data_IF_683199543081
#
_entry.id   IF_683199543081
#
_cell.length_a   1.000
_cell.length_b   1.000
_cell.length_c   1.000
_cell.angle_alpha   90.00
_cell.angle_beta   90.00
_cell.angle_gamma   90.00
#
_symmetry.space_group_name_H-M   'P 1'
#
loop_
_entity.id
_entity.type
_entity.pdbx_description
1 polymer ?
#
# COMPACT_ATOMS: atom_id res chain seq x y z
N UNK A 1 -10.85 19.56 -7.27
CA UNK A 1 -9.51 19.84 -8.10
C UNK A 1 -9.83 20.40 -9.64
N UNK A 2 -9.78 18.98 -10.37
CA UNK A 2 -10.01 19.29 -11.69
C UNK A 2 -11.36 20.52 -12.06
N UNK A 3 -12.15 20.52 -11.95
CA UNK A 3 -12.88 21.84 -12.48
C UNK A 3 -12.23 22.83 -11.38
N UNK A 4 -11.10 23.20 -11.04
CA UNK A 4 -9.84 24.46 -10.13
C UNK A 4 -9.24 24.21 -11.01
N UNK A 5 -9.07 23.90 -12.42
CA UNK A 5 -7.98 23.53 -13.42
C UNK A 5 -6.65 22.78 -12.79
N UNK A 6 -6.73 22.02 -11.81
CA UNK A 6 -5.50 21.12 -11.33
C UNK A 6 -5.83 19.55 -11.03
N UNK A 7 -4.95 19.50 -12.19
CA UNK A 7 -5.28 18.01 -12.90
C UNK A 7 -4.53 16.92 -12.11
N UNK A 8 -4.48 16.26 -11.05
CA UNK A 8 -4.65 15.11 -10.50
C UNK A 8 -5.02 14.50 -10.23
N UNK A 9 -4.88 12.81 -9.84
CA UNK A 9 -4.91 11.55 -9.62
C UNK A 9 -5.50 11.94 -8.53
N UNK A 10 -4.76 12.29 -7.48
CA UNK A 10 -5.02 12.10 -5.83
C UNK A 10 -4.34 13.07 -5.34
N UNK A 11 -4.18 12.92 -3.80
CA UNK A 11 -3.45 13.73 -2.96
C UNK A 11 -1.94 13.49 -3.30
N UNK A 12 -1.83 12.34 -3.38
CA UNK A 12 -0.52 11.81 -3.41
C UNK A 12 0.22 12.37 -4.74
N UNK A 13 -0.31 12.19 -5.69
CA UNK A 13 0.30 12.84 -6.85
C UNK A 13 0.80 14.32 -7.20
N UNK A 14 -0.34 14.97 -6.13
CA UNK A 14 -0.09 16.42 -5.88
C UNK A 14 1.44 16.68 -4.78
N UNK A 15 1.26 15.80 -3.49
CA UNK A 15 2.48 15.93 -2.88
C UNK A 15 3.80 15.55 -3.34
N UNK A 16 3.93 14.54 -4.51
CA UNK A 16 4.93 13.92 -5.49
C UNK A 16 5.57 15.16 -6.28
N UNK A 17 4.17 15.93 -6.69
CA UNK A 17 4.81 16.83 -8.16
C UNK A 17 5.43 18.16 -6.95
N UNK A 18 4.60 18.91 -6.25
CA UNK A 18 5.36 19.81 -5.20
C UNK A 18 6.59 19.63 -4.50
N UNK A 19 6.91 18.83 -4.51
CA UNK A 19 8.19 17.81 -3.47
C UNK A 19 9.20 17.45 -4.54
N UNK A 20 9.08 17.41 -5.94
CA UNK A 20 9.77 17.18 -7.11
C UNK A 20 10.02 15.67 -6.84
N UNK A 21 9.14 14.92 -6.44
CA UNK A 21 9.65 13.44 -6.14
C UNK A 21 9.16 12.56 -7.04
N UNK A 22 10.13 11.62 -7.70
CA UNK A 22 9.78 11.03 -8.90
C UNK A 22 9.38 9.45 -8.45
N UNK A 23 10.26 9.51 -7.10
CA UNK A 23 9.65 7.57 -6.20
C UNK A 23 9.20 7.53 -5.45
N UNK A 24 7.85 7.67 -5.60
CA UNK A 24 6.94 7.04 -4.65
C UNK A 24 5.44 5.89 -4.59
N UNK A 25 5.43 5.87 -3.27
CA UNK A 25 4.24 4.77 -3.48
C UNK A 25 3.38 5.13 -2.45
N UNK A 26 1.65 4.71 -2.14
CA UNK A 26 0.88 4.47 -1.58
C UNK A 26 1.16 3.75 -0.24
N UNK A 27 1.04 3.58 0.94
CA UNK A 27 0.56 2.54 1.75
C UNK A 27 -0.76 2.76 2.53
N UNK A 28 -1.09 1.49 2.51
CA UNK A 28 -2.44 1.90 3.71
C UNK A 28 -2.19 0.43 4.71
N UNK A 29 -2.24 0.67 5.55
CA UNK A 29 -2.21 0.08 6.78
C UNK A 29 -3.12 -0.08 7.94
N UNK A 30 -3.38 -1.30 8.40
CA UNK A 30 -4.86 -1.61 9.25
C UNK A 30 -3.98 -3.04 10.23
N UNK A 31 -4.03 -2.76 11.43
CA UNK A 31 -3.60 -3.75 12.50
C UNK A 31 -2.21 -4.51 11.99
N UNK A 32 -2.01 -5.39 11.70
CA UNK A 32 -0.56 -5.85 11.03
C UNK A 32 -0.22 -6.20 9.80
N UNK A 33 -1.58 -5.93 8.99
CA UNK A 33 -1.33 -5.74 7.45
C UNK A 33 -0.71 -4.07 7.22
N UNK A 34 0.11 -4.14 6.27
CA UNK A 34 0.52 -2.99 5.34
C UNK A 34 0.67 -3.45 3.96
N UNK A 35 0.29 -2.57 3.40
CA UNK A 35 -0.02 -2.55 1.52
C UNK A 35 0.98 -1.98 1.06
N UNK A 36 1.79 -1.65 0.01
CA UNK A 36 2.39 -1.07 -0.58
C UNK A 36 1.63 -0.94 -2.48
N UNK A 37 1.71 -0.51 -3.10
CA UNK A 37 1.20 -0.95 -4.56
C UNK A 37 2.04 -0.09 -5.76
N UNK A 38 2.43 -1.05 -6.63
CA UNK A 38 3.31 -0.75 -7.66
C UNK A 38 2.75 0.40 -8.51
N UNK A 39 0.99 0.09 -8.41
CA UNK A 39 0.61 1.08 -9.60
C UNK A 39 -1.02 1.65 -8.58
N UNK A 40 -1.59 2.31 -8.83
CA UNK A 40 -2.82 3.07 -8.24
C UNK A 40 -3.97 3.22 -9.12
N UNK A 41 -3.52 4.74 -9.62
CA UNK A 41 -4.90 5.29 -9.77
C UNK A 41 -4.73 4.93 -11.48
N UNK A 42 -5.04 4.39 -12.28
CA UNK A 42 -4.82 3.86 -13.50
C UNK A 42 -5.43 2.62 -13.84
N UNK A 43 -5.99 2.56 -14.99
CA UNK A 43 -6.58 1.09 -15.43
C UNK A 43 -5.93 -0.17 -15.00
N UNK A 44 -6.69 -0.95 -14.82
CA UNK A 44 -6.23 -2.80 -15.01
C UNK A 44 -5.66 -2.84 -15.69
N UNK A 45 -5.38 -2.45 -16.91
CA UNK A 45 -4.52 -3.20 -18.25
C UNK A 45 -3.40 -2.13 -18.44
N UNK A 46 -3.20 -0.90 -17.87
CA UNK A 46 -2.63 -0.13 -17.89
C UNK A 46 -1.39 -0.81 -16.66
N UNK A 47 -1.99 -0.81 -15.60
CA UNK A 47 -1.21 -1.19 -14.06
C UNK A 47 -0.66 -2.81 -14.60
N UNK A 48 -1.08 -3.70 -15.56
CA UNK A 48 -0.41 -4.69 -16.17
C UNK A 48 1.12 -4.09 -16.61
N UNK A 49 1.15 -2.94 -17.36
CA UNK A 49 2.41 -2.55 -17.96
C UNK A 49 3.23 -1.99 -17.56
N UNK A 50 2.62 -1.40 -15.85
CA UNK A 50 3.35 -0.59 -14.62
C UNK A 50 4.05 -1.48 -14.21
N UNK A 51 3.59 -2.73 -13.68
CA UNK A 51 4.71 -3.80 -13.51
C UNK A 51 5.64 -4.33 -13.99
N UNK A 52 6.84 -3.13 -14.02
CA UNK A 52 7.82 -3.42 -14.55
C UNK A 52 9.28 -3.83 -13.27
N UNK A 53 9.99 -4.38 -13.51
CA UNK A 53 11.19 -4.55 -12.71
C UNK A 53 11.70 -3.52 -12.08
N UNK A 54 12.19 -2.56 -12.88
CA UNK A 54 12.42 -1.16 -12.27
C UNK A 54 11.49 -0.74 -11.23
N UNK A 55 10.04 -0.59 -11.65
CA UNK A 55 9.09 -0.30 -10.95
C UNK A 55 8.73 -1.11 -9.61
N UNK A 56 8.87 -1.84 -9.81
CA UNK A 56 8.48 -3.16 -8.53
C UNK A 56 9.59 -2.98 -7.51
N UNK A 57 11.07 -3.30 -8.18
CA UNK A 57 12.33 -3.12 -7.21
C UNK A 57 12.15 -1.74 -5.95
N UNK A 58 11.89 -0.73 -7.24
CA UNK A 58 11.87 1.04 -6.54
C UNK A 58 10.33 0.38 -5.21
N UNK A 59 9.35 0.51 -6.03
CA UNK A 59 8.51 -0.65 -4.38
C UNK A 59 9.00 -1.15 -3.21
N UNK A 60 9.54 -1.80 -3.73
CA UNK A 60 10.39 -3.12 -2.78
C UNK A 60 11.09 -2.02 -1.61
N UNK A 61 12.43 -1.24 -2.39
CA UNK A 61 13.26 -0.24 -1.45
C UNK A 61 12.48 0.42 -0.69
N UNK A 62 10.90 1.30 -0.97
CA UNK A 62 10.20 2.37 -0.58
C UNK A 62 9.78 1.22 1.10
N UNK A 63 9.20 0.30 0.61
CA UNK A 63 8.77 -0.48 1.65
C UNK A 63 9.38 -1.06 2.40
N UNK A 64 10.38 -1.57 2.37
CA UNK A 64 11.74 -2.16 3.04
C UNK A 64 12.19 -0.58 4.07
N UNK A 65 12.17 0.66 3.29
CA UNK A 65 12.46 1.68 4.29
C UNK A 65 11.39 2.54 5.22
N UNK A 66 10.37 2.41 4.83
CA UNK A 66 9.07 2.53 5.62
C UNK A 66 9.16 1.54 6.77
N UNK A 67 9.13 0.28 6.63
CA UNK A 67 9.60 -0.47 8.01
C UNK A 67 10.30 -0.03 8.65
N UNK A 68 11.46 0.39 8.14
CA UNK A 68 12.75 0.02 8.87
C UNK A 68 12.15 1.80 9.57
N UNK A 69 12.14 2.85 8.99
CA UNK A 69 11.00 4.02 9.33
C UNK A 69 9.83 4.05 10.71
N UNK A 70 9.71 2.47 10.38
CA UNK A 70 8.61 2.43 11.72
C UNK A 70 9.24 1.30 13.08
N UNK A 71 10.27 0.99 13.21
CA UNK A 71 11.32 0.84 14.13
C UNK A 71 11.39 -1.21 13.33
N UNK A 72 11.23 -1.33 12.38
CA UNK A 72 11.18 -3.41 12.14
C UNK A 72 13.44 -2.81 11.81
N UNK A 73 14.00 -3.81 12.37
CA UNK A 73 15.03 -3.79 11.98
C UNK A 73 15.38 -4.22 10.59
N UNK A 74 14.88 -5.56 10.49
CA UNK A 74 14.82 -6.57 9.28
C UNK A 74 13.73 -6.82 8.71
N UNK A 75 13.51 -5.35 8.02
CA UNK A 75 11.61 -6.43 7.62
C UNK A 75 11.41 -7.68 6.57
N UNK A 76 10.26 -8.27 6.54
CA UNK A 76 10.17 -9.47 5.87
C UNK A 76 9.43 -8.78 5.26
N UNK A 77 9.66 -8.30 3.56
CA UNK A 77 8.81 -7.80 2.81
C UNK A 77 8.44 -8.74 1.33
N UNK A 78 7.15 -8.89 1.39
CA UNK A 78 6.34 -10.04 0.63
C UNK A 78 6.23 -9.36 -0.86
N UNK A 79 5.85 -9.92 -1.52
CA UNK A 79 6.01 -8.71 -2.98
C UNK A 79 4.44 -10.42 -3.65
N UNK A 80 3.61 -9.69 -4.19
CA UNK A 80 2.41 -10.36 -4.55
C UNK A 80 3.03 -10.75 -6.26
N UNK A 81 2.31 -12.10 -7.13
CA UNK A 81 2.47 -12.12 -8.11
C UNK A 81 1.21 -11.02 -8.59
N UNK A 82 1.17 -10.83 -9.92
CA UNK A 82 0.04 -10.18 -10.99
C UNK A 82 -0.70 -11.32 -11.43
N UNK A 83 -0.14 -12.36 -11.92
CA UNK A 83 -1.46 -13.17 -12.54
C UNK A 83 -1.97 -14.21 -11.22
N UNK A 84 -2.91 -15.20 -11.72
CA UNK A 84 -3.29 -16.00 -10.98
C UNK A 84 -2.25 -17.18 -10.97
N UNK A 85 -2.15 -17.72 -9.38
CA UNK A 85 -0.91 -18.98 -9.19
C UNK A 85 0.66 -18.58 -9.35
N UNK A 86 0.97 -17.32 -9.38
CA UNK A 86 1.96 -16.40 -10.26
C UNK A 86 2.64 -17.07 -11.58
N UNK A 87 1.34 -16.74 -12.44
CA UNK A 87 2.22 -16.94 -14.04
C UNK A 87 2.14 -18.45 -14.27
N UNK A 88 1.89 -19.61 -13.25
CA UNK A 88 2.26 -20.92 -13.25
C UNK A 88 3.33 -21.15 -14.56
N UNK A 89 4.40 -20.55 -14.01
CA UNK A 89 5.69 -20.87 -14.97
C UNK A 89 5.57 -20.26 -16.07
N UNK A 90 4.64 -19.14 -16.55
CA UNK A 90 4.09 -18.73 -17.83
C UNK A 90 3.04 -18.57 -18.76
N UNK A 91 1.92 -19.90 -17.85
CA UNK A 91 0.80 -20.53 -18.22
C UNK A 91 -0.16 -19.30 -18.50
N UNK A 92 -0.04 -18.47 -17.85
CA UNK A 92 -1.36 -17.58 -17.10
C UNK A 92 -1.01 -16.28 -17.49
N UNK A 93 0.21 -16.22 -17.91
CA UNK A 93 1.39 -14.50 -18.21
C UNK A 93 2.92 -15.21 -17.51
N UNK A 94 3.45 -13.87 -18.07
CA UNK A 94 4.99 -13.94 -18.02
C UNK A 94 5.45 -12.76 -16.94
N UNK A 95 5.01 -11.97 -16.74
CA UNK A 95 5.20 -10.48 -15.52
C UNK A 95 6.25 -11.24 -14.65
N UNK A 96 5.79 -12.02 -14.33
CA UNK A 96 6.23 -12.61 -13.10
C UNK A 96 7.78 -13.34 -13.06
N UNK A 97 7.96 -13.50 -14.61
CA UNK A 97 9.64 -14.45 -15.08
C UNK A 97 10.02 -13.28 -15.36
N UNK A 98 9.28 -12.12 -15.91
CA UNK A 98 10.39 -11.12 -16.61
C UNK A 98 10.47 -9.85 -15.73
N UNK A 99 9.28 -10.04 -14.81
CA UNK A 99 9.95 -8.40 -14.46
C UNK A 99 9.49 -8.61 -13.25
N UNK A 100 8.64 -9.56 -12.06
CA UNK A 100 8.84 -9.30 -10.93
C UNK A 100 9.63 -10.14 -10.09
N UNK A 101 9.80 -11.13 -10.62
CA UNK A 101 11.07 -12.20 -9.78
C UNK A 101 12.49 -11.64 -9.92
N UNK A 102 12.91 -11.14 -11.02
CA UNK A 102 14.02 -10.54 -11.37
C UNK A 102 13.83 -8.95 -10.55
N UNK A 103 13.07 -8.63 -9.77
CA UNK A 103 12.69 -7.14 -9.17
C UNK A 103 13.47 -7.94 -8.00
N UNK A 104 12.06 -8.80 -7.43
CA UNK A 104 13.09 -9.79 -6.20
C UNK A 104 14.32 -9.79 -5.78
N UNK A 105 14.77 -10.41 -7.01
CA UNK A 105 16.00 -11.21 -6.71
C UNK A 105 17.16 -9.78 -6.29
N UNK A 106 17.01 -8.61 -7.49
CA UNK A 106 17.41 -7.65 -7.67
C UNK A 106 17.89 -6.89 -5.53
N UNK A 107 16.60 -6.70 -5.10
CA UNK A 107 16.19 -6.79 -3.87
C UNK A 107 17.23 -7.26 -2.96
N UNK A 108 17.04 -8.68 -3.17
CA UNK A 108 17.48 -9.72 -2.27
C UNK A 108 19.48 -9.27 -2.52
N UNK A 109 19.78 -8.97 -3.62
CA UNK A 109 20.74 -8.84 -3.96
C UNK A 109 21.87 -7.19 -3.27
N UNK A 110 20.27 -6.46 -3.08
CA UNK A 110 20.91 -5.04 -2.05
C UNK A 110 20.65 -5.21 -0.48
N UNK A 111 20.43 -6.83 -0.04
CA UNK A 111 20.49 -7.05 1.31
C UNK A 111 18.98 -6.98 1.95
N UNK A 112 18.05 -6.37 0.82
CA UNK A 112 16.68 -6.32 1.33
C UNK A 112 16.62 -8.02 1.10
N UNK A 113 15.58 -8.18 2.81
CA UNK A 113 14.62 -9.38 3.30
C UNK A 113 13.55 -9.74 2.13
N UNK A 114 13.50 -10.02 0.73
CA UNK A 114 12.16 -9.97 0.08
C UNK A 114 12.08 -11.16 -0.21
N UNK A 115 10.83 -11.58 -0.35
CA UNK A 115 9.98 -13.33 -1.01
C UNK A 115 9.31 -12.53 -1.77
N UNK A 116 9.11 -13.29 -2.92
CA UNK A 116 7.90 -13.21 -4.06
C UNK A 116 8.42 -13.70 -5.29
N UNK A 117 7.76 -13.89 -6.33
CA UNK A 117 6.49 -13.50 -6.49
C UNK A 117 5.63 -14.71 -5.76
N UNK A 118 4.31 -14.45 -4.65
CA UNK A 118 3.86 -15.12 -4.22
C UNK A 118 2.32 -14.91 -4.28
N UNK A 119 1.72 -16.13 -4.29
CA UNK A 119 0.22 -15.78 -5.24
C UNK A 119 -0.57 -15.21 -3.73
N UNK A 120 -1.67 -14.37 -4.91
CA UNK A 120 -1.96 -12.94 -3.72
C UNK A 120 -3.40 -13.65 -2.78
N UNK A 121 -4.00 -14.78 -3.44
CA UNK A 121 -5.28 -15.22 -2.83
C UNK A 121 -4.69 -15.85 -1.27
N UNK A 122 -3.59 -16.20 -1.03
CA UNK A 122 -3.20 -16.54 0.24
C UNK A 122 -2.04 -15.67 0.99
N UNK A 123 -1.33 -14.51 0.29
CA UNK A 123 -0.66 -13.68 0.67
C UNK A 123 -0.75 -13.09 2.31
N UNK A 124 -2.13 -12.46 1.53
CA UNK A 124 -2.63 -11.30 2.50
C UNK A 124 -3.04 -11.94 3.84
N UNK A 125 -3.32 -13.20 3.71
CA UNK A 125 -4.14 -13.45 4.99
C UNK A 125 -2.56 -14.23 5.92
N UNK A 126 -1.32 -14.58 5.25
CA UNK A 126 -0.03 -14.87 5.90
C UNK A 126 0.22 -13.75 6.99
N UNK A 127 0.25 -12.41 5.89
CA UNK A 127 0.69 -10.99 6.39
C UNK A 127 -0.42 -10.76 7.56
N UNK A 128 -1.32 -10.49 7.16
CA UNK A 128 -2.33 -10.56 8.39
C UNK A 128 -2.08 -10.90 9.67
N UNK A 129 -1.81 -12.47 9.46
CA UNK A 129 -1.14 -13.40 10.33
C UNK A 129 0.48 -13.12 11.12
N UNK A 130 1.04 -11.75 10.69
CA UNK A 130 1.97 -11.41 11.41
C UNK A 130 3.83 -12.51 10.14
N UNK A 131 3.37 -13.38 9.14
CA UNK A 131 4.51 -13.97 8.83
C UNK A 131 5.47 -12.98 7.99
N UNK A 132 4.61 -11.61 7.29
CA UNK A 132 5.85 -10.49 6.55
C UNK A 132 4.93 -9.61 7.26
N UNK A 133 5.65 -8.48 7.29
CA UNK A 133 5.83 -6.88 7.86
C UNK A 133 5.24 -5.67 6.89
N UNK A 134 5.05 -6.44 5.64
CA UNK A 134 4.37 -5.58 4.48
C UNK A 134 4.53 -6.24 3.51
N UNK A 135 3.30 -5.94 2.43
CA UNK A 135 3.20 -6.39 0.89
C UNK A 135 3.43 -5.49 0.02
N UNK A 136 4.31 -5.79 -1.04
CA UNK A 136 3.96 -5.41 -2.58
C UNK A 136 3.09 -5.95 -3.29
N UNK A 137 1.86 -4.72 -3.68
CA UNK A 137 0.63 -4.99 -4.33
C UNK A 137 0.90 -4.55 -5.54
N UNK A 138 1.02 -5.48 -6.88
CA UNK A 138 0.80 -4.79 -8.26
C UNK A 138 -0.16 -3.39 -8.72
N UNK A 139 -0.93 -3.72 -8.58
CA UNK A 139 -2.23 -3.03 -8.41
C UNK A 139 -3.32 -2.70 -7.36
N UNK A 140 -3.85 -1.13 -7.71
CA UNK A 140 -5.51 -0.94 -6.59
C UNK A 140 -5.51 -2.21 -5.56
N UNK A 141 -6.26 -2.56 -6.47
CA UNK A 141 -8.09 -3.64 -5.67
C UNK A 141 -7.11 -4.80 -5.15
N UNK A 142 -5.72 -5.23 -5.85
CA UNK A 142 -5.29 -6.53 -5.39
C UNK A 142 -4.85 -6.07 -4.22
N UNK A 143 -4.10 -4.51 -3.57
CA UNK A 143 -3.70 -4.39 -1.98
C UNK A 143 -5.25 -3.62 -0.94
N UNK A 144 -6.22 -2.92 -1.59
CA UNK A 144 -7.29 -2.61 -1.12
C UNK A 144 -8.08 -3.35 -0.65
N UNK A 145 -8.65 -4.35 -1.59
CA UNK A 145 -9.59 -5.02 -1.61
C UNK A 145 -9.13 -6.11 0.11
N UNK A 146 -8.19 -6.94 0.37
CA UNK A 146 -7.86 -7.73 1.34
C UNK A 146 -7.74 -6.70 2.88
N UNK A 147 -7.50 -5.60 2.30
CA UNK A 147 -7.24 -4.43 3.61
C UNK A 147 -8.66 -4.05 4.21
N UNK A 148 -9.16 -3.49 3.09
CA UNK A 148 -10.80 -2.94 3.20
C UNK A 148 -11.52 -3.43 4.01
N UNK A 149 -11.65 -5.22 3.21
CA UNK A 149 -12.35 -6.30 4.29
C UNK A 149 -11.98 -6.38 5.51
N UNK A 150 -10.84 -6.30 6.03
CA UNK A 150 -10.64 -6.72 7.63
C UNK A 150 -11.22 -4.73 8.16
N UNK A 151 -10.96 -3.56 8.01
CA UNK A 151 -11.40 -2.65 8.02
C UNK A 151 -12.64 -2.25 8.07
N UNK A 152 -13.39 -1.95 6.97
CA UNK A 152 -14.50 -2.16 6.79
C UNK A 152 -15.88 -2.68 7.28
N UNK A 153 -16.05 -3.21 8.37
CA UNK A 153 -16.80 -3.85 8.55
C UNK A 153 -18.08 -3.69 9.07
N UNK A 154 -19.21 -4.08 8.18
CA UNK A 154 -20.34 -3.78 8.64
C UNK A 154 -21.44 -4.23 9.37
N UNK A 155 -21.86 -3.93 10.48
CA UNK A 155 -22.80 -4.44 11.44
C UNK A 155 -24.18 -4.63 10.78
N UNK A 156 -24.55 -5.71 10.56
CA UNK A 156 -25.87 -5.85 10.14
C UNK A 156 -26.96 -5.27 11.47
N UNK A 157 -26.75 -5.95 12.43
CA UNK A 157 -27.58 -5.71 13.77
C UNK A 157 -27.77 -4.50 14.52
N UNK A 158 -26.50 -3.24 13.76
CA UNK A 158 -26.69 -1.70 14.14
C UNK A 158 -27.08 -1.04 13.07
N UNK A 159 -26.98 -1.77 11.60
CA UNK A 159 -27.29 -0.76 10.73
C UNK A 159 -26.40 -0.08 9.93
N UNK A 160 -24.96 -0.40 10.43
CA UNK A 160 -24.18 0.52 10.59
C UNK A 160 -22.41 0.05 10.55
N UNK A 161 -21.93 0.69 9.99
CA UNK A 161 -20.36 0.36 9.74
C UNK A 161 -19.81 0.63 10.74
N UNK A 162 -18.98 -0.36 11.05
CA UNK A 162 -17.93 -0.74 13.03
C UNK A 162 -17.01 0.96 12.17
N UNK A 163 -16.37 1.73 13.22
CA UNK A 163 -15.38 2.36 13.00
C UNK A 163 -14.19 2.18 12.48
N UNK A 164 -13.85 2.91 10.66
CA UNK A 164 -12.35 2.96 10.36
C UNK A 164 -11.43 3.29 10.82
N UNK A 165 -10.26 2.31 11.09
CA UNK A 165 -9.05 1.92 11.86
C UNK A 165 -7.75 2.29 11.17
N UNK A 166 -8.37 1.95 9.54
CA UNK A 166 -7.07 2.24 8.71
C UNK A 166 -6.63 3.37 8.46
N UNK A 167 -5.02 3.46 8.04
CA UNK A 167 -4.38 4.33 7.83
C UNK A 167 -4.18 4.97 6.39
N UNK A 168 -3.80 5.53 5.83
CA UNK A 168 -2.79 6.22 3.94
C UNK A 168 -2.15 6.93 4.48
N UNK A 169 -0.62 6.43 3.85
CA UNK A 169 0.63 7.13 3.90
C UNK A 169 1.17 7.30 3.21
N UNK A 170 1.73 8.94 2.43
CA UNK A 170 2.41 8.52 1.10
C UNK A 170 3.94 8.38 1.42
N UNK A 171 4.39 7.82 0.97
CA UNK A 171 5.80 6.90 0.81
C UNK A 171 6.60 7.37 -0.06
N UNK A 172 8.25 8.05 0.36
CA UNK A 172 9.13 8.57 -0.84
C UNK A 172 9.16 10.24 -0.43
N UNK A 173 8.17 10.60 -0.22
CA UNK A 173 8.25 12.43 0.04
C UNK A 173 9.21 12.07 0.49
N UNK A 174 9.77 13.44 0.81
CA UNK A 174 10.90 14.42 1.94
C UNK A 174 10.36 14.66 3.01
N UNK A 175 8.60 14.82 2.81
CA UNK A 175 8.10 15.06 4.26
C UNK A 175 7.33 13.67 4.57
N UNK A 176 6.70 13.73 5.86
CA UNK A 176 5.70 12.95 6.11
C UNK A 176 4.45 13.18 6.25
N UNK A 177 3.57 12.72 5.01
CA UNK A 177 2.45 12.44 5.03
C UNK A 177 1.57 11.21 5.66
N UNK A 178 0.61 11.39 6.12
CA UNK A 178 -0.33 10.54 6.60
C UNK A 178 -1.71 10.90 6.79
N UNK A 179 -3.13 9.71 6.79
CA UNK A 179 -4.29 10.54 6.77
C UNK A 179 -4.99 9.42 7.10
N UNK A 180 -5.96 9.68 6.87
CA UNK A 180 -7.63 8.64 7.62
C UNK A 180 -7.89 8.12 5.67
N UNK A 181 -7.97 6.58 6.16
CA UNK A 181 -8.15 5.38 5.29
C UNK A 181 -10.15 5.98 4.37
N UNK A 182 -10.49 6.94 5.02
CA UNK A 182 -12.42 6.83 4.54
C UNK A 182 -11.77 7.81 3.68
N UNK A 183 -13.21 8.15 3.01
CA UNK A 183 -13.76 9.25 2.32
C UNK A 183 -14.15 9.98 3.12
N UNK A 184 -14.89 11.51 2.12
CA UNK A 184 -14.97 12.69 2.93
C UNK A 184 -16.65 12.73 3.78
N UNK A 185 -16.75 11.60 3.31
CA UNK A 185 -18.47 11.09 4.15
C UNK A 185 -19.19 12.19 5.05
N UNK A 186 -20.06 12.86 3.41
CA UNK A 186 -20.60 13.34 3.51
C UNK A 186 -22.03 13.97 4.19
N UNK A 187 -22.52 12.16 4.24
CA UNK A 187 -23.88 11.78 5.50
C UNK A 187 -23.35 11.85 6.82
N UNK A 188 -22.24 12.28 7.31
CA UNK A 188 -22.34 12.13 8.47
C UNK A 188 -21.94 13.59 8.97
N UNK A 189 -21.99 14.89 8.22
CA UNK A 189 -21.85 16.45 8.60
C UNK A 189 -23.15 16.56 9.32
N UNK A 190 -22.63 17.29 10.33
CA UNK A 190 -23.50 17.58 11.31
C UNK A 190 -24.01 16.63 12.01
N UNK A 191 -24.18 15.43 11.96
CA UNK A 191 -24.64 14.49 12.72
C UNK A 191 -23.78 13.76 13.77
N UNK A 192 -22.50 14.21 14.16
CA UNK A 192 -21.71 14.23 15.62
C UNK A 192 -21.75 12.35 15.54
N UNK A 193 -21.70 11.59 14.64
CA UNK A 193 -21.29 10.36 14.82
C UNK A 193 -20.01 10.00 13.84
N UNK A 194 -19.14 10.61 13.12
CA UNK A 194 -17.96 10.17 12.93
C UNK A 194 -17.32 9.77 13.90
N UNK A 195 -15.95 8.81 13.14
CA UNK A 195 -15.00 8.08 14.18
C UNK A 195 -14.15 9.22 13.83
N UNK A 196 -13.13 9.70 15.43
CA UNK A 196 -11.45 10.15 15.01
C UNK A 196 -10.72 8.61 14.65
N UNK A 197 -10.86 7.45 14.89
CA UNK A 197 -9.68 6.37 14.75
C UNK A 197 -9.02 6.58 14.42
N UNK A 198 -9.66 6.43 12.54
CA UNK A 198 -8.27 6.42 11.53
C UNK A 198 -7.44 8.12 11.47
N UNK A 199 -7.79 8.84 11.93
CA UNK A 199 -7.39 9.98 12.33
C UNK A 199 -6.30 9.70 13.40
N UNK A 200 -6.20 9.33 14.65
CA UNK A 200 -5.95 9.17 15.83
C UNK A 200 -4.71 8.37 15.02
N UNK A 201 -4.80 7.16 14.58
CA UNK A 201 -4.05 6.13 14.26
C UNK A 201 -2.94 6.43 13.17
N UNK A 202 -3.38 7.64 12.40
CA UNK A 202 -2.89 8.30 11.76
C UNK A 202 -1.48 9.29 12.31
N UNK A 203 -2.06 9.99 12.90
CA UNK A 203 -1.34 10.88 13.92
C UNK A 203 -0.20 9.88 14.29
N UNK A 204 -0.67 8.43 14.79
CA UNK A 204 0.89 7.86 15.38
C UNK A 204 1.53 7.21 14.55
N UNK A 205 1.24 7.10 13.61
CA UNK A 205 1.87 6.63 12.55
C UNK A 205 3.05 7.74 11.94
N UNK A 206 2.28 8.67 11.77
CA UNK A 206 3.20 10.03 11.48
C UNK A 206 4.64 10.08 12.24
N UNK A 207 3.94 10.12 14.41
CA UNK A 207 4.79 10.23 15.39
C UNK A 207 5.95 9.05 15.49
N UNK A 208 5.44 7.83 15.00
CA UNK A 208 6.65 6.69 14.78
C UNK A 208 7.38 7.11 13.82
N UNK A 209 6.84 7.48 12.46
CA UNK A 209 8.05 7.82 11.49
C UNK A 209 8.93 9.00 11.54
N UNK A 210 8.35 10.05 12.35
CA UNK A 210 9.09 11.18 13.02
C UNK A 210 10.42 10.60 13.86
N UNK A 211 9.93 10.08 14.52
CA UNK A 211 10.64 9.62 15.38
C UNK A 211 12.42 8.37 15.17
N UNK A 212 11.99 7.99 14.01
CA UNK A 212 13.15 6.82 13.84
C UNK A 212 13.18 7.24 12.30
N UNK A 213 12.85 8.77 11.43
CA UNK A 213 13.63 9.24 10.24
C UNK A 213 14.64 9.92 10.68
N UNK A 214 15.71 9.23 10.85
CA UNK A 214 17.18 10.22 11.16
C UNK A 214 18.02 10.61 10.05
#
# INVERSE_FOLDING_TARGET
>A
MNSAGYHYAGHTEIYADLTNTEKYTMMLADGNLRVVHVSTHVSLREACDRATKERVLDVIRIANQACKDLGIENPRVAVAGLNPHCGENGLFGREEIEEIDPAVEAARAEGINAEGSLPPDTLFSKANGGMYDIVVAMYHDQGHIPLKLLDFVYDQSKGAWKAVEGVNITLGLPIIRASVDHGTAFDQAGEWTASELSLENAIDYAIRLADHKK
#
